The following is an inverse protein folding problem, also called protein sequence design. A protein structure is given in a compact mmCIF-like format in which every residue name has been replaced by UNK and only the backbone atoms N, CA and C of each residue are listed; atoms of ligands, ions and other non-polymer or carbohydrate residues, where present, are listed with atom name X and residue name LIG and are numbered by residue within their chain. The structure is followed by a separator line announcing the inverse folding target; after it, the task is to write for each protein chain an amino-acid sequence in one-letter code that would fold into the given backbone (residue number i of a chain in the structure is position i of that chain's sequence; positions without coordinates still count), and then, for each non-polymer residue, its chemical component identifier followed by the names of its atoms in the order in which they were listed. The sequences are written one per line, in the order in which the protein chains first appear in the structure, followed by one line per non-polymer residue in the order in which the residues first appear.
data_IF_206579436011
#
_entry.id   IF_206579436011
#
_cell.length_a   1.000
_cell.length_b   1.000
_cell.length_c   1.000
_cell.angle_alpha   90.00
_cell.angle_beta   90.00
_cell.angle_gamma   90.00
#
_symmetry.space_group_name_H-M   'P 1'
#
loop_
_entity.id
_entity.type
_entity.pdbx_description
1 polymer ?
#
# COMPACT_ATOMS: atom_id res chain seq x y z
N UNK A 1 -11.58 12.37 73.25
CA UNK A 1 -11.59 14.12 73.54
C UNK A 1 -10.33 13.92 73.38
N UNK A 2 -10.61 15.26 72.23
CA UNK A 2 -11.80 16.61 71.86
C UNK A 2 -11.12 17.44 70.47
N UNK A 3 -11.26 17.48 69.47
CA UNK A 3 -12.53 18.21 68.93
C UNK A 3 -11.85 19.87 69.10
N UNK A 4 -12.11 20.75 67.56
CA UNK A 4 -12.02 21.78 67.98
C UNK A 4 -11.27 22.58 66.54
N UNK A 5 -12.11 23.05 65.59
CA UNK A 5 -13.22 23.62 64.95
C UNK A 5 -12.74 25.50 64.80
N UNK A 6 -13.19 25.93 63.75
CA UNK A 6 -13.99 27.16 63.57
C UNK A 6 -13.25 28.39 62.80
N UNK A 7 -14.00 28.72 62.25
CA UNK A 7 -13.83 30.11 61.59
C UNK A 7 -13.26 31.01 60.21
N UNK A 8 -13.96 31.37 59.18
CA UNK A 8 -15.72 31.87 59.14
C UNK A 8 -15.68 33.75 58.89
N UNK A 9 -16.17 33.30 57.72
CA UNK A 9 -17.07 35.12 57.13
C UNK A 9 -16.52 35.91 55.68
N UNK A 10 -16.96 36.30 55.21
CA UNK A 10 -18.62 36.60 55.01
C UNK A 10 -18.64 37.69 53.77
N UNK A 11 -19.83 37.63 52.66
CA UNK A 11 -20.65 38.32 52.02
C UNK A 11 -20.17 39.40 51.60
N UNK A 12 -20.11 40.09 50.96
CA UNK A 12 -20.79 40.14 49.11
C UNK A 12 -20.99 41.44 48.24
N UNK A 13 -21.34 41.16 47.32
CA UNK A 13 -22.26 41.98 46.15
C UNK A 13 -21.83 43.68 46.01
N UNK A 14 -21.91 44.04 44.90
CA UNK A 14 -22.94 45.33 44.47
C UNK A 14 -21.99 45.87 43.03
N UNK A 15 -22.59 45.07 41.74
CA UNK A 15 -22.94 45.76 40.43
C UNK A 15 -22.63 47.04 40.11
N UNK A 16 -21.98 47.35 38.24
CA UNK A 16 -22.45 47.99 37.45
C UNK A 16 -21.32 48.53 36.40
N UNK A 17 -21.33 47.40 35.28
CA UNK A 17 -21.05 48.47 34.37
C UNK A 17 -20.43 49.72 33.42
N UNK A 18 -19.36 49.41 32.67
CA UNK A 18 -19.07 50.22 31.45
C UNK A 18 -17.43 49.82 31.44
N UNK A 19 -17.08 49.28 30.08
CA UNK A 19 -17.13 49.75 28.81
C UNK A 19 -15.74 49.56 27.87
N UNK A 20 -15.32 48.73 27.38
CA UNK A 20 -14.32 48.91 26.13
C UNK A 20 -14.53 47.97 25.59
N UNK A 21 -15.02 48.47 24.17
CA UNK A 21 -14.49 47.87 22.64
C UNK A 21 -13.05 47.35 22.33
N UNK A 22 -13.43 46.17 21.88
CA UNK A 22 -12.35 45.77 21.24
C UNK A 22 -12.41 44.63 20.01
N UNK A 23 -12.57 44.90 18.92
CA UNK A 23 -13.19 44.40 17.97
C UNK A 23 -12.50 43.05 17.64
N UNK A 24 -12.62 41.96 17.81
CA UNK A 24 -12.04 40.76 17.77
C UNK A 24 -12.60 40.10 16.36
N UNK A 25 -11.92 40.57 15.81
CA UNK A 25 -12.11 39.47 14.24
C UNK A 25 -12.42 37.54 14.36
N UNK A 26 -13.36 37.44 14.15
CA UNK A 26 -13.89 36.12 14.17
C UNK A 26 -13.56 35.41 12.38
N UNK A 27 -12.03 35.25 12.30
CA UNK A 27 -12.32 34.11 11.10
C UNK A 27 -12.86 33.34 11.38
N UNK A 28 -13.85 33.14 11.38
CA UNK A 28 -14.55 31.52 10.86
C UNK A 28 -14.02 30.98 9.69
N UNK A 29 -12.45 30.51 10.04
CA UNK A 29 -11.69 29.45 8.99
C UNK A 29 -13.34 28.21 8.79
N UNK A 30 -13.97 28.32 7.39
CA UNK A 30 -14.58 26.71 7.48
C UNK A 30 -13.78 25.86 7.75
N UNK A 31 -14.44 24.96 8.34
CA UNK A 31 -13.53 23.74 8.86
C UNK A 31 -14.29 23.08 8.29
N UNK A 32 -13.65 22.38 6.94
CA UNK A 32 -13.99 21.34 6.17
C UNK A 32 -15.18 20.15 6.79
N UNK A 33 -15.94 19.53 6.44
CA UNK A 33 -16.74 18.87 7.05
C UNK A 33 -16.70 17.64 6.75
N UNK A 34 -16.20 17.33 5.33
CA UNK A 34 -16.14 16.22 4.73
C UNK A 34 -15.18 16.14 4.08
N UNK A 35 -14.31 15.31 3.34
CA UNK A 35 -13.37 14.92 1.86
C UNK A 35 -14.61 14.21 0.88
N UNK A 36 -14.62 13.16 1.92
CA UNK A 36 -15.64 12.25 0.80
C UNK A 36 -16.72 11.94 2.09
N UNK A 37 -17.85 10.72 1.19
CA UNK A 37 -18.75 10.03 1.80
C UNK A 37 -18.47 9.52 3.25
N UNK A 38 -16.98 8.67 3.06
CA UNK A 38 -16.67 7.75 4.51
C UNK A 38 -16.60 8.77 5.57
N UNK A 39 -16.21 9.55 5.08
CA UNK A 39 -15.82 10.99 6.29
C UNK A 39 -17.08 11.26 7.04
N UNK A 40 -18.25 11.50 6.06
CA UNK A 40 -19.46 12.15 6.38
C UNK A 40 -19.96 10.39 7.33
N UNK A 41 -19.69 9.29 7.25
CA UNK A 41 -20.55 8.24 7.73
C UNK A 41 -19.69 8.01 9.28
N UNK A 42 -18.51 8.77 9.08
CA UNK A 42 -17.77 8.45 10.82
C UNK A 42 -18.30 9.63 11.75
N UNK A 43 -18.49 10.67 11.10
CA UNK A 43 -18.66 11.85 11.67
C UNK A 43 -20.23 11.82 12.20
N UNK A 44 -21.19 11.28 11.33
CA UNK A 44 -22.51 11.65 11.53
C UNK A 44 -23.26 10.09 11.61
N UNK A 45 -22.43 8.95 12.00
CA UNK A 45 -22.96 7.72 11.51
C UNK A 45 -23.96 7.48 10.42
N UNK A 46 -24.29 6.26 10.62
CA UNK A 46 -25.50 5.62 9.51
C UNK A 46 -26.22 6.85 8.82
N UNK A 47 -26.71 7.23 7.39
CA UNK A 47 -27.36 7.95 6.60
C UNK A 47 -28.91 7.51 7.11
N UNK A 48 -30.04 7.84 6.88
CA UNK A 48 -31.53 7.75 7.24
C UNK A 48 -31.70 6.23 5.96
N UNK A 49 -32.65 5.43 6.22
CA UNK A 49 -32.89 4.79 5.68
C UNK A 49 -32.93 4.72 4.18
N UNK A 50 -32.59 4.43 2.99
CA UNK A 50 -32.66 4.81 1.58
C UNK A 50 -32.06 5.74 0.79
N UNK A 51 -31.20 5.94 2.24
CA UNK A 51 -30.42 7.65 1.73
C UNK A 51 -28.46 7.33 1.62
N UNK A 52 -28.12 8.19 0.88
CA UNK A 52 -26.36 7.58 0.90
C UNK A 52 -25.85 9.34 1.30
N UNK A 53 -24.79 9.17 2.41
CA UNK A 53 -24.04 10.75 2.09
C UNK A 53 -23.43 10.81 1.06
N UNK A 54 -22.76 12.31 0.56
CA UNK A 54 -22.22 12.47 -0.28
C UNK A 54 -21.80 13.73 0.22
N UNK A 55 -20.50 13.79 -0.21
CA UNK A 55 -19.62 15.41 0.10
C UNK A 55 -19.64 16.42 -1.10
N UNK A 56 -20.38 17.25 -0.63
CA UNK A 56 -20.94 18.58 -1.80
C UNK A 56 -20.27 19.61 -1.02
N UNK A 57 -19.16 20.37 -1.76
CA UNK A 57 -18.56 21.55 -1.54
C UNK A 57 -18.23 21.15 0.21
N UNK A 58 -17.15 20.21 0.53
CA UNK A 58 -16.94 19.86 1.67
C UNK A 58 -17.97 20.24 2.72
N UNK A 59 -19.02 19.74 2.34
CA UNK A 59 -20.49 19.66 3.39
C UNK A 59 -21.22 18.27 3.38
N UNK A 60 -21.54 17.14 4.23
CA UNK A 60 -22.32 16.16 3.92
C UNK A 60 -23.78 16.17 3.57
N UNK A 61 -23.95 15.73 2.97
CA UNK A 61 -25.71 15.98 2.13
C UNK A 61 -25.96 14.58 2.28
N UNK A 62 -27.18 14.41 2.68
CA UNK A 62 -28.19 13.02 2.48
C UNK A 62 -28.45 12.91 0.42
N UNK A 63 -28.74 11.88 -0.03
CA UNK A 63 -29.28 11.71 -1.10
C UNK A 63 -30.15 10.59 -1.33
N UNK A 64 -30.94 10.46 -2.13
CA UNK A 64 -31.75 9.40 -2.14
C UNK A 64 -31.08 7.78 -3.42
N UNK A 65 -30.61 6.59 -2.91
CA UNK A 65 -30.51 5.52 -3.45
C UNK A 65 -31.79 5.40 -4.46
N UNK A 66 -31.12 5.61 -5.53
CA UNK A 66 -31.68 5.27 -6.50
C UNK A 66 -32.54 4.15 -6.71
N UNK A 67 -33.47 3.36 -7.04
CA UNK A 67 -33.75 1.99 -7.42
C UNK A 67 -33.57 1.63 -8.85
N UNK A 68 -32.92 1.14 -9.13
CA UNK A 68 -32.93 0.35 -10.43
C UNK A 68 -34.58 -0.71 -10.80
N UNK A 69 -35.03 0.18 -11.12
CA UNK A 69 -36.73 -0.19 -11.61
C UNK A 69 -37.22 -0.39 -13.10
N UNK A 70 -37.19 -1.37 -13.60
CA UNK A 70 -37.83 -1.96 -15.10
C UNK A 70 -38.81 -0.35 -15.32
N UNK A 71 -39.19 -0.93 -17.02
CA UNK A 71 -39.78 -0.47 -17.56
C UNK A 71 -39.50 -1.32 -19.24
N UNK A 72 -40.22 -1.80 -19.48
CA UNK A 72 -40.34 -2.59 -20.83
C UNK A 72 -41.07 -1.74 -21.32
N UNK A 73 -41.67 -0.99 -23.01
CA UNK A 73 -43.05 -0.98 -23.48
C UNK A 73 -42.90 -0.44 -25.00
N UNK A 74 -43.65 -1.18 -25.87
CA UNK A 74 -43.23 -0.24 -26.86
C UNK A 74 -44.15 0.65 -27.35
N UNK A 75 -43.49 1.81 -27.78
CA UNK A 75 -44.07 2.20 -29.03
C UNK A 75 -43.13 2.36 -30.53
N UNK A 76 -43.99 1.38 -31.51
CA UNK A 76 -43.90 1.53 -32.80
C UNK A 76 -44.48 2.66 -33.78
N UNK A 77 -44.09 3.91 -34.25
CA UNK A 77 -44.79 4.94 -35.05
C UNK A 77 -43.98 6.21 -36.03
N UNK A 78 -43.48 5.77 -36.99
CA UNK A 78 -43.27 6.41 -38.61
C UNK A 78 -43.20 8.02 -37.91
N UNK A 79 -41.99 8.96 -37.94
CA UNK A 79 -42.06 10.25 -38.53
C UNK A 79 -40.98 10.21 -39.93
N UNK A 80 -41.53 10.52 -41.07
CA UNK A 80 -40.72 11.06 -42.12
C UNK A 80 -41.11 12.89 -41.73
N UNK A 81 -39.90 13.40 -42.18
CA UNK A 81 -40.26 15.24 -42.68
C UNK A 81 -39.01 15.69 -42.76
N UNK A 82 -38.68 15.96 -43.55
CA UNK A 82 -37.69 16.93 -44.00
C UNK A 82 -38.08 18.56 -43.30
N UNK A 83 -37.30 18.86 -43.01
CA UNK A 83 -37.18 20.48 -43.94
C UNK A 83 -35.41 21.54 -42.79
N UNK A 84 -34.60 22.20 -43.97
CA UNK A 84 -33.64 22.99 -43.92
C UNK A 84 -33.64 24.06 -42.85
N UNK A 85 -32.47 24.32 -42.35
CA UNK A 85 -32.33 25.73 -41.82
C UNK A 85 -30.42 25.82 -41.46
N UNK A 86 -30.28 26.78 -42.42
CA UNK A 86 -28.54 26.95 -41.96
C UNK A 86 -29.01 28.37 -41.52
N UNK A 87 -28.09 28.83 -40.78
CA UNK A 87 -27.63 29.68 -40.77
C UNK A 87 -26.39 30.11 -39.62
N UNK A 88 -25.20 31.00 -40.15
CA UNK A 88 -24.27 31.05 -39.86
C UNK A 88 -23.91 32.23 -38.82
N UNK A 89 -23.28 31.66 -37.56
CA UNK A 89 -23.02 32.89 -36.67
C UNK A 89 -21.25 32.50 -35.73
N UNK A 90 -20.59 33.10 -36.56
CA UNK A 90 -19.14 33.30 -36.29
C UNK A 90 -19.33 34.00 -35.16
N UNK A 91 -18.71 33.50 -33.91
CA UNK A 91 -18.26 34.56 -33.00
C UNK A 91 -16.50 33.51 -32.87
N UNK A 92 -15.63 34.19 -32.91
CA UNK A 92 -14.51 33.76 -32.78
C UNK A 92 -14.14 34.89 -31.51
N UNK A 93 -14.22 34.23 -30.15
CA UNK A 93 -14.14 34.47 -29.11
C UNK A 93 -12.37 33.56 -28.61
N UNK A 94 -11.59 34.89 -29.01
CA UNK A 94 -10.54 34.29 -28.43
C UNK A 94 -10.26 33.88 -26.41
N UNK A 95 -10.26 32.95 -26.39
CA UNK A 95 -9.83 32.53 -24.98
C UNK A 95 -8.68 31.55 -25.51
N UNK A 96 -7.80 32.03 -26.00
CA UNK A 96 -6.67 30.82 -26.01
C UNK A 96 -5.78 31.37 -24.64
N UNK A 97 -6.64 30.76 -23.01
CA UNK A 97 -5.71 30.70 -22.18
C UNK A 97 -4.29 29.85 -22.78
N UNK A 98 -3.87 30.02 -23.22
CA UNK A 98 -2.17 29.19 -23.40
C UNK A 98 -1.94 28.30 -21.84
N UNK A 99 -2.48 27.51 -21.33
CA UNK A 99 -1.90 26.21 -20.78
C UNK A 99 -0.98 26.00 -21.72
N UNK A 100 0.23 26.30 -21.35
CA UNK A 100 1.28 26.24 -22.15
C UNK A 100 1.54 24.73 -21.04
N UNK A 101 0.79 24.04 -20.68
CA UNK A 101 1.23 22.77 -20.19
C UNK A 101 2.81 22.12 -20.22
N UNK A 102 3.11 22.75 -18.94
CA UNK A 102 4.91 22.74 -18.36
C UNK A 102 4.83 21.16 -18.92
N UNK A 103 5.26 20.88 -19.76
CA UNK A 103 6.16 19.94 -20.08
C UNK A 103 6.99 19.17 -19.26
N UNK A 104 6.88 17.71 -18.44
CA UNK A 104 7.91 17.11 -17.99
C UNK A 104 9.37 17.75 -18.00
N UNK A 105 9.89 17.79 -19.16
CA UNK A 105 10.77 18.67 -19.27
C UNK A 105 11.45 19.56 -18.79
N UNK A 106 10.44 20.61 -18.72
CA UNK A 106 10.33 22.18 -17.90
C UNK A 106 10.02 21.71 -16.68
N UNK A 107 9.40 21.27 -15.67
CA UNK A 107 9.22 20.96 -14.46
C UNK A 107 10.50 20.78 -13.68
N UNK A 108 10.70 21.69 -12.30
CA UNK A 108 11.39 21.93 -11.48
C UNK A 108 11.98 20.44 -11.14
N UNK A 109 13.18 19.13 -11.29
CA UNK A 109 13.02 18.25 -10.67
C UNK A 109 14.55 17.87 -9.13
N UNK A 110 14.14 17.64 -8.22
CA UNK A 110 15.26 17.27 -7.16
C UNK A 110 15.90 16.35 -7.58
N UNK A 111 17.22 16.10 -7.10
CA UNK A 111 18.35 15.14 -7.88
C UNK A 111 17.83 14.07 -7.06
N UNK A 112 17.49 13.72 -6.08
CA UNK A 112 17.03 12.17 -5.88
C UNK A 112 15.50 12.12 -5.73
N UNK A 113 14.27 12.61 -5.63
CA UNK A 113 13.24 12.36 -5.79
C UNK A 113 12.22 12.95 -6.93
N UNK A 114 12.82 14.43 -7.99
CA UNK A 114 12.80 14.85 -9.17
C UNK A 114 11.45 15.15 -9.16
N UNK A 115 10.19 15.06 -9.79
CA UNK A 115 9.30 16.03 -9.10
C UNK A 115 8.23 15.54 -8.15
N UNK A 116 8.49 14.33 -7.06
CA UNK A 116 8.01 14.20 -5.88
C UNK A 116 8.11 15.13 -5.01
N UNK A 117 7.64 15.27 -4.61
CA UNK A 117 7.27 16.47 -3.10
C UNK A 117 7.75 15.47 -1.75
N UNK A 118 8.57 15.59 -0.76
CA UNK A 118 8.36 14.76 -0.14
C UNK A 118 8.05 15.65 1.32
N UNK A 119 7.35 15.06 1.97
CA UNK A 119 6.62 15.94 3.17
C UNK A 119 7.21 15.88 4.48
N UNK A 120 6.83 16.34 5.02
CA UNK A 120 7.44 17.19 6.76
C UNK A 120 7.16 15.66 7.39
N UNK A 121 8.51 15.57 8.05
CA UNK A 121 8.84 14.43 9.25
C UNK A 121 9.95 13.58 8.24
N UNK A 122 9.99 13.90 7.25
CA UNK A 122 10.96 12.73 6.71
C UNK A 122 12.23 13.14 5.90
N UNK A 123 13.19 12.79 5.21
CA UNK A 123 14.22 12.85 4.67
C UNK A 123 14.74 12.40 3.52
N UNK A 124 14.69 12.41 2.42
CA UNK A 124 15.71 12.01 1.91
C UNK A 124 16.98 12.00 1.93
N UNK A 125 17.38 10.90 2.43
CA UNK A 125 19.28 10.69 2.73
C UNK A 125 19.77 10.31 1.55
N UNK A 126 20.67 9.65 1.48
CA UNK A 126 21.16 8.74 0.04
C UNK A 126 20.19 9.05 -1.31
N UNK A 127 20.95 9.02 -2.30
CA UNK A 127 20.46 8.32 -3.44
C UNK A 127 21.72 7.78 -4.43
N UNK A 128 21.52 6.31 -5.09
CA UNK A 128 22.30 5.93 -5.85
C UNK A 128 21.56 5.47 -7.72
N UNK A 129 22.32 5.37 -8.37
CA UNK A 129 21.55 5.38 -9.69
C UNK A 129 21.02 3.39 -9.68
N UNK A 130 19.61 3.64 -10.27
CA UNK A 130 19.17 2.06 -10.08
C UNK A 130 19.55 1.46 -11.26
N UNK A 131 20.00 0.42 -11.71
CA UNK A 131 20.24 -0.66 -12.51
C UNK A 131 18.88 -0.43 -13.48
N UNK A 132 19.31 -0.76 -14.71
CA UNK A 132 18.32 -1.16 -15.77
C UNK A 132 17.82 -2.55 -15.87
N UNK A 133 16.88 -2.97 -15.80
CA UNK A 133 16.22 -4.26 -15.49
C UNK A 133 15.76 -4.94 -14.33
N UNK A 134 16.41 -4.06 -12.82
CA UNK A 134 16.51 -4.60 -11.77
C UNK A 134 15.20 -3.42 -11.07
N UNK A 135 13.92 -4.96 -10.96
CA UNK A 135 12.77 -4.54 -11.00
C UNK A 135 12.20 -4.93 -9.39
N UNK A 136 12.89 -5.52 -8.44
CA UNK A 136 12.26 -5.60 -6.86
C UNK A 136 14.18 -5.07 -6.69
N UNK A 137 14.23 -4.54 -5.21
CA UNK A 137 15.00 -4.93 -4.68
C UNK A 137 15.07 -5.24 -3.04
N UNK A 138 15.98 -5.64 -2.50
CA UNK A 138 15.93 -6.21 -0.73
C UNK A 138 17.51 -5.61 -0.10
N UNK A 139 17.19 -5.29 1.04
CA UNK A 139 18.13 -4.80 1.72
C UNK A 139 18.62 -5.88 3.01
N UNK A 140 19.78 -6.80 2.64
CA UNK A 140 20.09 -7.33 4.18
C UNK A 140 21.01 -6.76 4.56
N UNK A 141 20.80 -6.15 6.52
CA UNK A 141 21.55 -5.49 7.27
C UNK A 141 23.08 -6.72 7.27
N UNK A 142 24.10 -5.86 7.29
CA UNK A 142 25.57 -6.67 7.08
C UNK A 142 26.60 -5.82 8.39
N UNK A 143 26.40 -6.01 9.43
CA UNK A 143 26.98 -5.39 10.58
C UNK A 143 26.21 -4.26 10.67
N UNK A 144 26.86 -2.88 10.82
CA UNK A 144 26.48 -1.35 10.31
C UNK A 144 25.61 -1.06 9.23
N UNK A 145 26.12 -1.66 7.72
CA UNK A 145 25.61 -1.45 6.17
C UNK A 145 24.95 -2.28 6.05
N UNK A 146 24.15 -1.98 4.77
CA UNK A 146 22.90 -3.04 4.22
C UNK A 146 23.93 -3.20 2.90
N UNK A 147 23.68 -5.02 2.80
CA UNK A 147 24.03 -4.96 1.25
C UNK A 147 22.77 -5.28 0.64
N UNK A 148 22.33 -4.96 -0.53
CA UNK A 148 21.53 -4.76 -1.14
C UNK A 148 21.45 -6.01 -2.32
N UNK A 149 20.59 -6.23 -2.86
CA UNK A 149 19.85 -7.58 -3.88
C UNK A 149 19.03 -6.94 -4.46
N UNK A 150 19.18 -7.43 -5.92
CA UNK A 150 18.33 -6.96 -7.08
C UNK A 150 17.48 -8.08 -7.34
N UNK A 151 16.48 -8.20 -7.54
CA UNK A 151 16.10 -9.25 -8.86
C UNK A 151 15.74 -8.46 -10.61
N UNK A 152 16.59 -8.70 -11.23
CA UNK A 152 15.84 -8.35 -12.66
C UNK A 152 15.34 -8.67 -13.54
N UNK A 153 14.59 -8.62 -14.19
CA UNK A 153 13.23 -8.59 -14.81
C UNK A 153 13.40 -9.03 -16.53
N UNK A 154 14.32 -8.85 -16.93
CA UNK A 154 15.05 -8.84 -18.02
C UNK A 154 15.93 -10.10 -18.20
N UNK A 155 16.37 -10.37 -17.78
CA UNK A 155 17.18 -11.65 -17.40
C UNK A 155 16.58 -12.60 -16.71
N UNK A 156 15.14 -12.70 -15.69
CA UNK A 156 15.32 -13.43 -14.48
C UNK A 156 16.09 -13.79 -13.84
N UNK A 157 16.81 -12.66 -13.40
CA UNK A 157 18.25 -13.62 -12.60
C UNK A 157 18.56 -12.48 -11.25
N UNK A 158 18.81 -12.99 -10.05
CA UNK A 158 19.38 -12.61 -9.56
C UNK A 158 20.78 -12.14 -9.02
N UNK A 159 20.72 -10.65 -8.97
CA UNK A 159 22.10 -10.38 -8.61
C UNK A 159 22.36 -9.50 -6.92
N UNK A 160 23.86 -9.37 -6.73
CA UNK A 160 24.43 -8.87 -5.76
C UNK A 160 24.56 -7.18 -6.27
N UNK A 161 23.98 -6.16 -5.72
CA UNK A 161 23.81 -4.79 -6.25
C UNK A 161 25.57 -4.11 -5.78
N UNK A 162 25.56 -4.57 -4.42
CA UNK A 162 26.62 -3.97 -3.52
C UNK A 162 26.35 -3.32 -2.04
N UNK A 163 27.05 -2.38 -1.41
CA UNK A 163 26.54 -2.16 -0.15
C UNK A 163 26.03 -0.89 -0.12
N UNK A 164 25.00 -0.04 0.36
CA UNK A 164 24.45 0.84 0.66
C UNK A 164 25.78 1.74 1.26
N UNK A 165 25.83 3.13 0.80
CA UNK A 165 25.05 4.10 -0.23
C UNK A 165 25.81 3.59 -1.81
N UNK A 166 26.92 3.05 -1.91
CA UNK A 166 27.58 2.80 -2.84
C UNK A 166 27.38 1.09 -3.54
N UNK A 167 26.61 1.11 -4.86
CA UNK A 167 25.83 0.48 -5.41
C UNK A 167 26.28 0.18 -6.90
N UNK A 168 27.27 -0.63 -7.31
CA UNK A 168 27.62 -1.26 -8.15
C UNK A 168 27.56 -2.35 -8.97
N UNK A 169 26.15 -2.73 -10.12
CA UNK A 169 26.15 -3.63 -10.31
C UNK A 169 27.10 -4.78 -10.85
N UNK A 170 27.05 -6.41 -9.67
CA UNK A 170 27.73 -7.68 -10.57
C UNK A 170 27.20 -7.51 -12.22
N UNK A 171 27.83 -7.59 -12.93
CA UNK A 171 27.50 -8.29 -14.20
C UNK A 171 27.08 -9.53 -14.46
N UNK A 172 27.38 -10.17 -12.93
CA UNK A 172 27.51 -12.18 -13.10
C UNK A 172 26.08 -12.30 -12.17
N UNK A 173 25.08 -13.21 -12.65
CA UNK A 173 23.93 -13.32 -11.33
C UNK A 173 24.33 -14.55 -10.87
N UNK A 174 23.97 -13.97 -9.87
CA UNK A 174 23.89 -14.87 -8.39
C UNK A 174 23.50 -16.30 -8.34
N UNK A 175 21.87 -16.41 -9.38
CA UNK A 175 21.07 -17.38 -9.22
C UNK A 175 20.14 -16.69 -10.05
N UNK A 176 19.83 -17.85 -11.17
CA UNK A 176 18.39 -17.48 -12.56
C UNK A 176 17.54 -18.05 -11.97
N UNK A 177 15.90 -16.86 -11.61
CA UNK A 177 15.00 -17.16 -10.75
C UNK A 177 14.02 -17.90 -11.35
N UNK A 178 14.27 -18.16 -12.52
CA UNK A 178 13.60 -18.82 -13.55
C UNK A 178 14.39 -19.75 -13.99
N UNK A 179 14.31 -21.15 -13.82
CA UNK A 179 15.13 -22.09 -14.48
C UNK A 179 15.20 -22.28 -15.71
N UNK A 180 15.71 -23.03 -16.68
CA UNK A 180 16.07 -23.21 -18.07
C UNK A 180 14.74 -24.00 -18.40
N UNK A 181 14.02 -25.19 -17.43
CA UNK A 181 13.12 -26.12 -17.71
C UNK A 181 11.87 -25.28 -17.41
N UNK A 182 11.43 -24.01 -17.22
CA UNK A 182 10.45 -23.33 -17.15
C UNK A 182 10.73 -21.87 -17.75
N UNK A 183 11.25 -21.89 -18.19
CA UNK A 183 10.97 -20.70 -19.54
C UNK A 183 9.97 -20.18 -19.85
N UNK A 184 9.58 -18.74 -20.26
CA UNK A 184 8.40 -18.52 -20.34
C UNK A 184 7.87 -18.42 -19.31
N UNK A 185 7.98 -18.58 -18.23
CA UNK A 185 7.25 -18.20 -16.79
C UNK A 185 6.99 -16.49 -16.55
N UNK A 186 6.23 -16.27 -16.03
CA UNK A 186 5.79 -15.38 -15.67
C UNK A 186 6.88 -14.54 -14.25
N UNK A 187 7.53 -13.70 -13.90
CA UNK A 187 8.40 -13.38 -12.78
C UNK A 187 7.78 -12.55 -11.97
N UNK A 188 7.37 -12.93 -10.49
CA UNK A 188 6.93 -12.49 -9.59
C UNK A 188 7.48 -10.85 -8.71
N UNK A 189 6.92 -10.30 -9.18
CA UNK A 189 7.15 -8.64 -8.57
C UNK A 189 7.63 -8.20 -7.57
N UNK A 190 8.26 -9.26 -6.45
CA UNK A 190 8.98 -9.13 -5.12
C UNK A 190 9.97 -9.65 -4.99
N UNK A 191 11.22 -9.00 -4.20
CA UNK A 191 12.03 -9.66 -3.67
C UNK A 191 12.19 -9.15 -2.44
N UNK A 192 12.33 -10.09 -1.02
CA UNK A 192 12.58 -10.64 -0.06
C UNK A 192 13.29 -11.01 0.81
N UNK A 193 13.68 -10.87 2.30
CA UNK A 193 14.88 -11.53 2.69
C UNK A 193 14.08 -11.75 4.22
N UNK A 194 14.91 -12.90 5.05
CA UNK A 194 14.69 -12.90 6.36
C UNK A 194 16.65 -12.61 7.42
N UNK A 195 17.24 -11.95 6.60
CA UNK A 195 18.50 -11.35 7.22
C UNK A 195 19.52 -12.37 6.58
N UNK A 196 19.25 -13.92 6.35
CA UNK A 196 20.40 -14.64 5.80
C UNK A 196 19.81 -15.45 4.35
N UNK A 197 18.19 -15.36 3.84
CA UNK A 197 17.92 -15.47 2.55
C UNK A 197 17.29 -14.90 1.56
N UNK A 198 17.47 -14.99 0.41
CA UNK A 198 16.32 -14.35 -0.21
C UNK A 198 15.43 -15.05 -0.86
N UNK A 199 14.16 -14.08 -1.07
CA UNK A 199 12.78 -14.85 -1.47
C UNK A 199 12.47 -13.98 -2.64
N UNK A 200 12.47 -14.79 -3.71
CA UNK A 200 11.78 -14.20 -5.01
C UNK A 200 10.85 -15.08 -5.29
N UNK A 201 10.36 -15.15 -6.97
CA UNK A 201 9.45 -15.82 -7.25
C UNK A 201 9.03 -16.16 -8.99
N UNK A 202 8.37 -16.89 -9.34
CA UNK A 202 7.92 -16.90 -10.81
C UNK A 202 6.15 -17.82 -10.59
N UNK A 203 5.71 -17.52 -11.34
CA UNK A 203 4.47 -18.24 -11.95
C UNK A 203 3.67 -18.62 -13.62
N UNK A 204 3.42 -19.66 -13.73
CA UNK A 204 3.56 -20.61 -15.33
C UNK A 204 1.91 -20.04 -15.20
N UNK A 205 1.72 -19.77 -16.77
CA UNK A 205 0.37 -19.82 -17.75
C UNK A 205 -0.57 -21.16 -17.52
N UNK A 206 -0.20 -21.83 -16.37
CA UNK A 206 -0.99 -22.54 -16.58
C UNK A 206 -2.01 -22.92 -15.46
N UNK A 207 -3.65 -23.62 -15.82
CA UNK A 207 -4.31 -23.89 -15.08
C UNK A 207 -3.92 -23.85 -13.46
N UNK A 208 -4.33 -23.37 -12.62
CA UNK A 208 -3.95 -23.90 -11.23
C UNK A 208 -2.83 -22.85 -10.78
N UNK A 209 -1.78 -21.55 -11.74
CA UNK A 209 -0.70 -21.30 -11.50
C UNK A 209 0.08 -21.79 -11.25
N UNK A 210 0.91 -22.93 -11.16
CA UNK A 210 2.03 -23.18 -10.95
C UNK A 210 3.01 -22.62 -10.98
N UNK A 211 3.93 -22.78 -9.66
CA UNK A 211 4.76 -21.74 -10.01
C UNK A 211 5.87 -22.48 -8.68
N UNK A 212 6.72 -21.54 -8.89
CA UNK A 212 7.79 -21.93 -7.39
C UNK A 212 8.64 -20.61 -7.07
N UNK A 213 8.95 -20.33 -5.76
CA UNK A 213 9.82 -19.54 -5.03
C UNK A 213 11.22 -20.08 -5.16
N UNK A 214 12.21 -19.26 -4.95
CA UNK A 214 13.34 -19.31 -5.57
C UNK A 214 13.76 -18.73 -3.70
N UNK A 215 14.43 -19.56 -3.21
CA UNK A 215 15.22 -19.59 -1.65
C UNK A 215 17.01 -19.51 -1.90
N UNK A 216 17.33 -18.34 -1.99
CA UNK A 216 18.70 -18.19 -2.45
C UNK A 216 19.53 -17.93 -0.97
N UNK A 217 20.37 -18.58 -0.84
CA UNK A 217 21.10 -18.65 0.87
C UNK A 217 22.49 -17.51 0.69
N UNK A 218 22.09 -16.51 1.74
CA UNK A 218 23.47 -15.57 0.81
C UNK A 218 24.59 -16.06 1.71
N UNK A 219 24.32 -17.22 2.87
CA UNK A 219 25.47 -17.23 3.47
C UNK A 219 26.00 -18.79 2.99
N UNK A 220 25.53 -19.32 2.57
CA UNK A 220 25.74 -20.95 1.67
C UNK A 220 24.93 -21.21 0.63
N UNK A 221 25.27 -20.22 -0.88
CA UNK A 221 24.65 -20.14 -1.98
C UNK A 221 24.54 -21.93 -2.24
N UNK A 222 25.00 -22.74 -1.96
CA UNK A 222 25.09 -24.06 -2.70
C UNK A 222 23.74 -24.98 -1.82
N UNK A 223 22.92 -24.07 -0.81
CA UNK A 223 21.75 -25.09 -0.23
C UNK A 223 20.28 -23.78 -0.89
N UNK A 224 20.99 -23.22 -1.83
CA UNK A 224 19.74 -22.51 -2.70
C UNK A 224 18.62 -23.68 -2.95
N UNK A 225 17.31 -23.43 -3.07
CA UNK A 225 16.00 -24.03 -3.37
C UNK A 225 14.68 -24.03 -3.92
N UNK A 226 14.53 -24.48 -4.75
CA UNK A 226 13.20 -23.94 -5.65
C UNK A 226 11.95 -24.51 -4.97
N UNK A 227 11.33 -23.86 -4.24
CA UNK A 227 9.79 -24.45 -3.34
C UNK A 227 8.32 -24.23 -4.15
N UNK A 228 7.68 -25.36 -4.63
CA UNK A 228 6.53 -25.34 -5.06
C UNK A 228 6.07 -23.79 -3.99
N UNK A 229 5.35 -23.08 -5.12
CA UNK A 229 4.54 -21.98 -4.58
C UNK A 229 3.42 -21.75 -6.07
N UNK A 230 2.31 -22.14 -5.75
CA UNK A 230 1.53 -21.67 -6.84
C UNK A 230 0.80 -20.27 -6.92
N UNK A 231 0.74 -19.61 -8.15
CA UNK A 231 0.15 -18.17 -7.95
C UNK A 231 0.93 -16.93 -6.73
N UNK A 232 2.59 -16.96 -6.82
CA UNK A 232 3.46 -16.27 -5.83
C UNK A 232 2.95 -15.16 -6.08
N UNK A 233 2.06 -14.22 -5.71
CA UNK A 233 1.97 -12.62 -5.76
C UNK A 233 2.50 -11.88 -5.30
N UNK A 234 2.83 -11.52 -3.67
CA UNK A 234 3.44 -11.11 -2.79
C UNK A 234 4.00 -11.64 -1.62
N UNK A 235 5.08 -11.22 -1.04
CA UNK A 235 5.53 -12.29 -0.13
C UNK A 235 6.67 -11.46 0.92
N UNK A 236 6.35 -11.78 2.10
CA UNK A 236 7.47 -10.93 3.02
C UNK A 236 7.87 -11.83 3.79
N UNK A 237 8.90 -11.26 5.28
CA UNK A 237 9.85 -12.70 5.98
C UNK A 237 9.36 -11.79 7.46
N UNK A 238 9.14 -12.83 8.00
CA UNK A 238 8.90 -13.21 9.91
C UNK A 238 10.13 -13.80 9.93
N UNK A 239 10.41 -13.22 11.43
CA UNK A 239 11.64 -14.67 12.03
C UNK A 239 11.29 -15.53 12.01
N UNK A 240 12.04 -16.50 11.02
CA UNK A 240 11.87 -18.34 10.95
C UNK A 240 11.11 -18.36 9.61
N UNK A 241 10.08 -17.62 9.27
CA UNK A 241 9.59 -18.09 7.81
C UNK A 241 9.36 -16.70 6.85
N UNK A 242 8.69 -17.01 5.80
CA UNK A 242 8.76 -16.44 4.22
C UNK A 242 6.57 -16.33 4.24
N UNK A 243 6.48 -15.54 4.27
CA UNK A 243 5.04 -15.44 4.24
C UNK A 243 4.50 -15.16 2.70
N UNK A 244 3.85 -15.73 2.09
CA UNK A 244 3.84 -15.66 0.98
C UNK A 244 2.58 -16.06 0.46
N UNK A 245 1.90 -14.62 -0.03
CA UNK A 245 0.34 -14.63 -0.54
C UNK A 245 0.33 -14.86 -2.44
N UNK A 246 -0.33 -15.96 -2.18
CA UNK A 246 -1.07 -16.43 -3.65
C UNK A 246 -1.92 -17.71 -3.01
N UNK A 247 -1.70 -19.10 -3.97
CA UNK A 247 -2.59 -20.25 -4.80
C UNK A 247 -2.25 -21.10 -3.88
N UNK A 248 -1.13 -21.70 -3.45
CA UNK A 248 -0.59 -23.04 -2.82
C UNK A 248 1.12 -22.53 -2.48
N UNK A 249 1.47 -23.18 -1.43
CA UNK A 249 2.61 -24.08 -1.21
C UNK A 249 2.61 -25.71 -1.05
N UNK A 250 4.17 -25.96 -1.11
CA UNK A 250 4.30 -27.32 -0.80
C UNK A 250 3.64 -27.29 0.39
N UNK A 251 3.41 -28.87 1.06
CA UNK A 251 3.29 -29.82 1.66
C UNK A 251 1.78 -29.19 2.27
N UNK A 252 0.84 -28.92 1.40
CA UNK A 252 -0.86 -28.18 1.34
C UNK A 252 -1.40 -28.64 0.28
N UNK A 253 -2.22 -29.41 0.17
CA UNK A 253 -3.05 -30.25 -0.49
C UNK A 253 -3.95 -29.60 -1.26
N UNK A 254 -4.94 -28.83 -0.49
CA UNK A 254 -5.98 -27.98 -0.53
C UNK A 254 -5.57 -26.60 -0.61
N UNK A 255 -5.34 -26.38 -1.80
CA UNK A 255 -4.78 -24.81 -2.35
C UNK A 255 -5.66 -23.70 -1.90
N UNK A 256 -5.88 -22.46 -2.73
CA UNK A 256 -6.77 -21.32 -2.94
C UNK A 256 -5.75 -20.26 -2.24
N UNK A 257 -6.85 -19.32 -2.67
CA UNK A 257 -5.61 -17.77 -2.23
C UNK A 257 -5.87 -17.72 -0.65
N UNK A 258 -4.87 -17.40 -0.08
CA UNK A 258 -5.04 -17.48 0.93
C UNK A 258 -3.07 -16.61 1.38
N UNK A 259 -2.68 -16.66 2.64
CA UNK A 259 -1.43 -16.55 2.86
C UNK A 259 -0.79 -17.98 3.69
N UNK A 260 -0.10 -17.78 2.56
CA UNK A 260 0.77 -19.51 2.83
C UNK A 260 2.13 -18.79 4.19
N UNK A 261 2.38 -19.73 4.72
CA UNK A 261 3.92 -19.83 5.66
C UNK A 261 4.89 -21.06 5.03
N UNK A 262 6.09 -20.49 4.89
CA UNK A 262 7.44 -21.05 4.49
C UNK A 262 7.95 -20.74 5.47
N UNK A 263 8.16 -22.29 5.93
CA UNK A 263 9.00 -22.14 7.73
C UNK A 263 10.45 -22.52 6.97
N UNK A 264 11.21 -21.57 7.61
CA UNK A 264 12.53 -21.43 6.96
C UNK A 264 13.95 -21.97 8.24
N UNK A 265 12.99 -22.32 9.31
CA UNK A 265 14.11 -23.32 10.95
C UNK A 265 13.83 -24.64 10.36
N UNK A 266 13.42 -25.33 9.68
CA UNK A 266 13.08 -26.64 9.18
C UNK A 266 14.20 -26.90 7.63
N UNK A 267 14.85 -27.83 7.79
CA UNK A 267 15.35 -28.66 6.62
C UNK A 267 14.34 -29.99 6.40
N UNK A 268 13.90 -30.28 5.24
CA UNK A 268 13.60 -29.60 4.58
C UNK A 268 12.53 -28.24 4.75
N UNK A 269 12.44 -27.28 4.04
CA UNK A 269 11.51 -25.89 4.39
C UNK A 269 9.92 -26.80 4.47
N UNK A 270 9.29 -26.49 5.48
CA UNK A 270 7.96 -26.92 5.44
C UNK A 270 6.68 -26.02 5.40
N UNK A 271 6.28 -25.94 3.98
CA UNK A 271 4.74 -24.99 4.17
C UNK A 271 3.27 -25.61 4.52
N UNK A 272 2.89 -24.94 5.08
CA UNK A 272 1.52 -24.72 5.86
C UNK A 272 0.47 -23.38 5.52
N UNK A 273 -0.38 -23.50 5.14
CA UNK A 273 -1.73 -22.55 4.67
C UNK A 273 -1.55 -21.53 6.61
N UNK A 274 -1.34 -20.44 6.54
CA UNK A 274 -1.35 -19.19 7.93
C UNK A 274 -2.35 -18.34 7.62
N UNK A 275 -2.94 -18.03 6.52
CA UNK A 275 -4.34 -17.04 6.67
C UNK A 275 -5.68 -17.27 5.75
N UNK A 276 -6.61 -17.23 5.97
CA UNK A 276 -7.49 -17.38 5.02
C UNK A 276 -8.45 -15.87 4.49
N UNK A 277 -8.46 -15.03 3.66
CA UNK A 277 -9.11 -14.53 3.12
C UNK A 277 -10.57 -14.19 3.54
N UNK A 278 -11.04 -13.43 4.04
CA UNK A 278 -12.31 -12.78 4.52
C UNK A 278 -13.70 -12.82 3.75
N UNK A 279 -13.52 -13.18 2.67
CA UNK A 279 -14.36 -12.89 1.60
C UNK A 279 -13.93 -13.90 0.20
N UNK A 280 -15.71 -14.84 -0.37
CA UNK A 280 -15.70 -15.67 -1.35
C UNK A 280 -14.91 -14.98 -2.59
N UNK A 281 -14.00 -15.80 -3.01
CA UNK A 281 -13.50 -14.88 -4.61
C UNK A 281 -12.64 -14.27 -4.36
N UNK A 282 -11.86 -14.30 -3.23
CA UNK A 282 -10.92 -13.15 -2.93
C UNK A 282 -9.32 -13.00 -3.58
N UNK A 283 -8.79 -12.27 -4.27
CA UNK A 283 -7.29 -12.51 -5.05
C UNK A 283 -6.02 -12.35 -4.12
N UNK A 284 -5.24 -12.83 -4.30
CA UNK A 284 -3.93 -12.33 -3.92
C UNK A 284 -3.74 -11.01 -3.95
N UNK A 285 -3.34 -10.33 -2.74
CA UNK A 285 -2.71 -8.99 -2.67
C UNK A 285 -1.58 -9.13 -1.78
N UNK A 286 -1.40 -7.70 -1.54
CA UNK A 286 0.01 -7.07 -1.28
C UNK A 286 0.54 -7.61 0.08
N UNK A 287 1.68 -7.89 0.57
CA UNK A 287 2.14 -8.08 1.79
C UNK A 287 3.44 -7.35 2.08
N UNK A 288 3.71 -6.93 4.00
CA UNK A 288 4.73 -6.31 4.16
C UNK A 288 4.43 -7.39 5.24
N UNK A 289 6.17 -6.67 6.80
CA UNK A 289 6.24 -6.66 7.74
C UNK A 289 7.10 -5.40 8.29
N UNK A 290 6.18 -4.88 8.94
CA UNK A 290 7.30 -3.26 9.65
C UNK A 290 8.71 -4.13 10.39
N UNK A 291 9.30 -2.83 10.93
CA UNK A 291 10.55 -3.40 11.57
C UNK A 291 10.25 -4.36 12.75
N UNK A 292 9.33 -3.80 13.80
CA UNK A 292 8.36 -4.66 14.94
C UNK A 292 7.99 -6.19 14.68
N UNK A 293 7.90 -5.66 13.38
CA UNK A 293 7.89 -7.72 13.14
C UNK A 293 5.68 -7.45 13.14
N UNK A 294 5.11 -6.50 12.76
CA UNK A 294 3.69 -6.38 12.49
C UNK A 294 3.68 -6.52 10.69
N UNK A 295 2.83 -8.02 10.95
CA UNK A 295 2.88 -8.61 9.56
C UNK A 295 1.53 -7.69 8.84
N UNK A 296 1.59 -6.99 7.78
CA UNK A 296 0.69 -6.65 6.73
C UNK A 296 0.49 -7.63 6.00
N UNK A 297 -1.36 -8.50 5.68
CA UNK A 297 -1.61 -9.57 4.45
C UNK A 297 -2.63 -8.66 4.18
N UNK A 298 -2.62 -8.88 2.98
CA UNK A 298 -3.37 -8.09 1.74
C UNK A 298 -4.32 -9.32 1.05
N UNK A 299 -5.18 -8.62 0.59
CA UNK A 299 -5.72 -9.17 -0.08
C UNK A 299 -7.08 -8.49 -1.40
N UNK A 300 -7.17 -8.89 -2.33
CA UNK A 300 -8.12 -8.12 -3.01
C UNK A 300 -9.40 -8.81 -3.50
N UNK A 301 -10.46 -7.78 -3.69
CA UNK A 301 -11.87 -8.55 -3.87
C UNK A 301 -12.62 -7.54 -5.14
N UNK A 302 -13.06 -8.13 -5.77
CA UNK A 302 -13.84 -7.46 -7.03
C UNK A 302 -14.96 -5.82 -6.29
N UNK A 303 -14.99 -5.01 -7.10
CA UNK A 303 -15.64 -3.82 -6.70
C UNK A 303 -17.12 -3.34 -7.34
N UNK A 304 -17.84 -4.15 -6.58
CA UNK A 304 -18.88 -3.89 -6.81
C UNK A 304 -19.94 -2.60 -6.82
N UNK A 305 -19.04 -1.72 -6.32
CA UNK A 305 -20.00 -0.29 -6.70
C UNK A 305 -19.67 0.02 -8.32
N UNK A 306 -18.67 -0.84 -9.07
CA UNK A 306 -18.38 0.46 -10.48
C UNK A 306 -19.20 -1.20 -11.52
N UNK A 307 -19.55 -0.70 -12.65
CA UNK A 307 -19.64 -1.72 -13.94
C UNK A 307 -18.16 -2.20 -14.53
N UNK A 308 -17.48 -1.65 -14.05
CA UNK A 308 -16.05 -2.64 -14.26
C UNK A 308 -15.97 -4.17 -13.60
N UNK A 309 -16.46 -4.91 -14.46
CA UNK A 309 -15.93 -6.89 -13.65
C UNK A 309 -14.36 -6.86 -13.06
N UNK A 310 -13.47 -5.74 -14.02
CA UNK A 310 -12.02 -6.28 -13.51
C UNK A 310 -11.91 -4.97 -12.05
N UNK A 311 -12.84 -3.81 -11.77
CA UNK A 311 -12.26 -3.47 -10.52
C UNK A 311 -12.15 -3.89 -9.40
N UNK A 312 -11.17 -3.63 -8.47
CA UNK A 312 -10.66 -4.54 -7.29
C UNK A 312 -10.53 -3.81 -6.13
N UNK A 313 -10.99 -3.74 -5.27
CA UNK A 313 -10.51 -3.11 -3.74
C UNK A 313 -9.67 -3.88 -3.32
N UNK A 314 -8.14 -3.07 -2.54
CA UNK A 314 -7.09 -3.72 -2.25
C UNK A 314 -7.61 -3.74 -0.56
N UNK A 315 -6.93 -4.88 0.06
CA UNK A 315 -7.71 -4.51 1.39
C UNK A 315 -6.29 -5.18 2.07
N UNK A 316 -5.85 -4.31 3.27
CA UNK A 316 -4.34 -4.50 4.12
C UNK A 316 -4.92 -4.79 5.32
N UNK A 317 -4.39 -5.97 6.17
CA UNK A 317 -4.61 -6.60 7.54
C UNK A 317 -3.71 -6.23 8.24
N UNK A 318 -3.47 -5.72 9.40
CA UNK A 318 -2.42 -5.66 10.34
C UNK A 318 -2.45 -6.53 11.23
N UNK A 319 -1.39 -7.27 11.62
CA UNK A 319 -2.00 -9.04 12.88
C UNK A 319 -0.57 -8.74 13.09
N UNK A 320 -0.60 -8.83 14.70
CA UNK A 320 0.67 -8.82 15.83
C UNK A 320 1.24 -10.09 15.52
N UNK A 321 2.56 -10.50 15.60
CA UNK A 321 3.42 -11.22 16.32
C UNK A 321 2.93 -12.31 16.77
N UNK A 322 2.21 -12.36 18.07
CA UNK A 322 1.28 -13.00 18.88
C UNK A 322 0.22 -13.64 18.39
N UNK A 323 -0.15 -13.25 17.36
CA UNK A 323 -1.44 -14.16 16.50
C UNK A 323 -0.47 -15.41 15.23
N UNK A 324 0.28 -14.83 14.62
CA UNK A 324 0.95 -15.34 13.50
C UNK A 324 2.43 -16.01 13.80
N UNK A 325 2.33 -16.11 15.01
CA UNK A 325 3.88 -16.79 15.05
C UNK A 325 3.56 -18.41 15.79
N UNK A 326 2.53 -18.16 16.93
CA UNK A 326 1.89 -19.35 17.03
C UNK A 326 1.49 -20.54 16.18
N UNK A 327 0.91 -19.59 14.46
CA UNK A 327 0.44 -20.52 13.66
C UNK A 327 1.38 -20.96 12.77
N UNK A 328 2.14 -20.34 12.20
CA UNK A 328 3.59 -20.91 11.74
C UNK A 328 4.02 -22.31 12.30
N UNK A 329 4.49 -22.24 13.62
CA UNK A 329 5.03 -23.17 14.30
C UNK A 329 4.49 -24.55 14.14
N UNK A 330 2.98 -23.78 14.62
CA UNK A 330 1.98 -25.29 14.93
C UNK A 330 1.33 -25.57 13.06
N UNK A 331 1.86 -24.86 12.33
CA UNK A 331 1.20 -25.35 10.93
C UNK A 331 -0.24 -24.84 10.81
N UNK A 332 -0.99 -24.13 11.90
CA UNK A 332 -1.90 -24.05 11.64
C UNK A 332 -2.79 -22.39 11.42
N UNK A 333 -4.12 -22.61 10.51
CA UNK A 333 -4.22 -21.88 10.01
C UNK A 333 -5.25 -20.38 10.76
N UNK A 334 -5.50 -19.26 10.85
CA UNK A 334 -5.74 -18.26 11.43
C UNK A 334 -7.17 -17.37 10.05
N UNK A 335 -8.31 -16.94 10.36
CA UNK A 335 -9.02 -16.05 9.30
C UNK A 335 -8.45 -14.66 9.67
N UNK A 336 -8.67 -13.94 8.52
CA UNK A 336 -8.12 -12.37 8.40
C UNK A 336 -9.51 -11.86 9.51
N UNK A 337 -10.21 -12.51 10.06
CA UNK A 337 -11.50 -11.81 10.46
C UNK A 337 -11.38 -12.22 11.82
N UNK A 338 -9.95 -12.46 12.12
CA UNK A 338 -9.64 -12.19 13.52
C UNK A 338 -9.79 -10.99 14.36
N UNK A 339 -10.34 -11.17 15.55
CA UNK A 339 -10.44 -9.52 16.17
C UNK A 339 -9.42 -9.20 16.25
N UNK A 340 -8.25 -10.12 16.73
CA UNK A 340 -6.97 -9.29 16.42
C UNK A 340 -5.80 -8.72 15.44
N UNK A 341 -6.50 -9.10 14.21
CA UNK A 341 -6.26 -8.50 13.14
C UNK A 341 -6.72 -7.70 12.55
N UNK A 342 -6.52 -6.32 12.26
CA UNK A 342 -7.18 -5.39 12.05
C UNK A 342 -7.13 -4.90 10.49
N UNK A 343 -8.16 -4.74 9.63
CA UNK A 343 -8.07 -3.38 8.86
C UNK A 343 -7.67 -2.16 8.81
N UNK A 344 -7.07 -1.95 7.91
CA UNK A 344 -5.84 -0.70 7.97
C UNK A 344 -6.14 0.10 7.12
N UNK A 345 -6.32 -0.62 5.71
CA UNK A 345 -6.75 0.32 4.54
C UNK A 345 -7.81 -0.42 3.45
N UNK A 346 -8.57 -0.04 2.75
CA UNK A 346 -9.32 -0.24 1.47
C UNK A 346 -9.47 0.53 0.56
N UNK A 347 -9.06 0.48 -0.41
CA UNK A 347 -8.65 1.09 -1.62
C UNK A 347 -8.43 0.81 -3.21
N UNK A 348 -8.97 0.64 -4.30
CA UNK A 348 -8.75 0.57 -5.14
C UNK A 348 -6.98 1.08 -6.07
N UNK A 349 -6.49 1.82 -5.29
CA UNK A 349 -5.40 2.77 -6.00
C UNK A 349 -4.30 2.07 -5.05
N UNK A 350 -4.20 1.02 -5.32
CA UNK A 350 -3.02 0.60 -4.72
C UNK A 350 -1.82 -0.65 -5.07
N UNK A 351 -0.74 0.12 -5.18
CA UNK A 351 0.31 -0.34 -6.17
C UNK A 351 1.39 -1.71 -5.55
N UNK A 352 1.60 -0.93 -4.29
CA UNK A 352 2.59 -1.71 -3.51
C UNK A 352 2.46 -1.74 -2.11
N UNK A 353 3.09 -2.13 -1.33
CA UNK A 353 3.61 -1.53 0.31
C UNK A 353 5.22 -2.18 0.80
N UNK A 354 5.77 -1.84 1.37
CA UNK A 354 7.00 -2.22 2.34
C UNK A 354 6.91 -2.21 3.58
N UNK A 355 7.61 -2.33 4.91
CA UNK A 355 7.69 -2.05 5.57
C UNK A 355 8.71 -0.32 6.09
N UNK A 356 7.82 0.45 6.37
CA UNK A 356 8.63 1.58 7.01
C UNK A 356 9.08 1.99 8.48
N UNK A 357 9.61 2.08 8.90
CA UNK A 357 9.90 2.00 10.75
C UNK A 357 8.97 0.80 11.11
N UNK A 358 8.48 1.50 12.24
CA UNK A 358 7.11 0.79 13.03
C UNK A 358 5.60 1.07 12.09
N UNK A 359 5.90 1.05 10.67
CA UNK A 359 4.44 1.75 10.25
C UNK A 359 4.73 0.53 8.65
N UNK A 360 3.84 1.11 7.73
CA UNK A 360 3.46 0.24 6.30
C UNK A 360 3.55 1.57 5.43
N UNK A 361 4.50 1.71 4.36
CA UNK A 361 4.43 2.52 3.30
C UNK A 361 3.27 1.66 2.02
N UNK A 362 2.95 3.08 1.72
CA UNK A 362 1.74 2.55 0.61
C UNK A 362 2.34 3.20 -0.80
N UNK A 363 2.44 2.34 -1.89
CA UNK A 363 2.47 3.23 -3.10
C UNK A 363 1.11 3.16 -3.76
N UNK A 364 0.78 4.62 -3.70
CA UNK A 364 -0.35 5.05 -4.52
C UNK A 364 -0.80 5.44 -5.80
N UNK A 365 -1.76 4.90 -6.64
CA UNK A 365 -1.62 5.26 -8.50
C UNK A 365 -2.10 4.51 -9.14
N UNK A 366 -1.82 4.33 -10.11
CA UNK A 366 -2.01 3.09 -11.12
C UNK A 366 -1.23 2.65 -11.68
N UNK A 367 -0.93 1.58 -12.43
CA UNK A 367 0.03 1.04 -13.63
C UNK A 367 1.21 1.49 -13.90
N UNK A 368 0.45 3.09 -14.81
CA UNK A 368 1.13 3.86 -15.49
C UNK A 368 1.67 5.28 -14.80
N UNK A 369 0.92 5.51 -13.29
CA UNK A 369 1.00 6.91 -12.80
C UNK A 369 1.55 6.36 -11.38
N UNK A 370 2.30 7.07 -10.47
CA UNK A 370 2.72 7.66 -8.88
C UNK A 370 1.32 8.98 -8.57
N UNK A 371 0.58 8.37 -8.10
CA UNK A 371 -0.15 9.64 -6.97
C UNK A 371 0.45 9.69 -6.02
N UNK A 372 0.84 9.18 -5.15
CA UNK A 372 1.40 9.54 -3.54
C UNK A 372 2.00 8.05 -3.15
N UNK A 373 3.24 8.40 -2.44
CA UNK A 373 3.58 7.56 -1.14
C UNK A 373 2.87 8.17 0.29
N UNK A 374 2.39 7.10 1.01
CA UNK A 374 1.67 7.38 2.51
C UNK A 374 2.20 6.22 3.02
N UNK A 375 1.84 6.50 4.46
CA UNK A 375 2.14 5.37 5.64
C UNK A 375 1.25 5.55 6.55
N UNK A 376 1.35 4.28 7.08
CA UNK A 376 0.25 3.72 8.37
C UNK A 376 1.09 3.46 9.55
N UNK A 377 0.96 4.45 10.60
CA UNK A 377 1.83 3.87 11.72
C UNK A 377 1.12 2.82 12.53
N UNK A 378 2.04 1.56 12.72
CA UNK A 378 1.41 0.79 13.28
C UNK A 378 1.61 0.83 14.73
N UNK A 379 0.48 0.43 16.25
CA UNK A 379 1.28 0.43 17.15
C UNK A 379 0.92 -1.07 17.82
N UNK A 380 2.22 -1.56 18.42
CA UNK A 380 1.83 -3.24 19.11
C UNK A 380 1.37 -2.35 20.77
N UNK A 381 0.40 -3.54 20.76
CA UNK A 381 0.04 -3.20 22.14
C UNK A 381 -0.07 -4.43 23.01
N UNK A 382 -1.03 -4.35 24.20
CA UNK A 382 -0.88 -6.06 25.23
C UNK A 382 0.33 -6.15 25.93
N UNK A 383 -0.04 -7.53 26.67
CA UNK A 383 0.81 -7.73 27.32
C UNK A 383 2.17 -8.51 27.10
N UNK A 384 1.50 -9.24 25.88
CA UNK A 384 1.92 -9.75 24.92
C UNK A 384 1.48 -8.91 23.87
N UNK A 385 2.46 -8.86 22.54
CA UNK A 385 2.13 -7.98 22.02
C UNK A 385 0.82 -8.59 20.50
N UNK A 386 0.05 -8.68 20.93
CA UNK A 386 -1.20 -9.35 20.74
C UNK A 386 -2.53 -8.63 20.27
N UNK A 387 -1.90 -7.39 20.24
CA UNK A 387 -3.18 -6.45 19.33
C UNK A 387 -1.92 -5.33 18.42
N UNK A 388 -2.69 -4.79 17.66
CA UNK A 388 -2.30 -3.72 16.63
C UNK A 388 -3.33 -2.55 16.69
N UNK A 389 -2.51 -1.15 16.95
CA UNK A 389 -3.49 0.25 16.51
C UNK A 389 -2.91 0.19 15.07
N UNK A 390 -3.96 1.09 14.49
CA UNK A 390 -3.19 1.66 12.68
C UNK A 390 -3.44 3.22 13.47
N UNK A 391 -2.60 4.27 12.91
CA UNK A 391 -2.59 5.56 13.08
C UNK A 391 -3.17 5.91 11.57
N UNK A 392 -3.54 7.10 11.47
CA UNK A 392 -3.86 8.12 10.23
C UNK A 392 -2.70 7.00 8.91
N UNK A 393 -3.60 7.55 7.72
CA UNK A 393 -2.85 7.40 6.38
C UNK A 393 -2.11 8.73 6.37
N UNK A 394 -0.82 8.97 6.28
CA UNK A 394 0.07 9.93 6.39
C UNK A 394 0.54 9.97 5.10
N UNK A 395 0.96 11.42 3.99
CA UNK A 395 1.52 11.44 3.12
C UNK A 395 2.87 11.57 3.37
N UNK A 396 3.71 10.50 2.37
CA UNK A 396 5.45 11.00 2.68
C UNK A 396 6.11 11.08 1.61
N UNK A 397 5.56 11.07 0.07
CA UNK A 397 5.88 11.74 -0.87
C UNK A 397 4.76 11.99 -1.68
N UNK A 398 4.50 13.12 -2.17
CA UNK A 398 3.09 13.54 -3.10
C UNK A 398 3.75 14.07 -4.74
N UNK A 399 2.48 14.44 -5.45
CA UNK A 399 2.92 14.92 -6.53
C UNK A 399 1.82 15.77 -7.49
N UNK A 400 1.96 16.30 -7.93
CA UNK A 400 0.90 17.12 -8.75
C UNK A 400 1.10 17.35 -10.51
N UNK A 401 1.97 16.33 -10.79
CA UNK A 401 1.55 15.63 -12.04
C UNK A 401 2.75 14.29 -12.29
N UNK A 402 2.43 13.55 -13.08
CA UNK A 402 2.64 12.40 -13.86
C UNK A 402 4.58 11.93 -14.45
N UNK A 403 5.13 12.91 -13.83
CA UNK A 403 6.66 12.59 -14.44
C UNK A 403 7.63 12.07 -13.55
N UNK A 404 7.35 12.32 -12.40
CA UNK A 404 8.28 11.15 -11.95
C UNK A 404 7.19 9.93 -11.24
N UNK A 405 7.92 8.78 -11.39
CA UNK A 405 7.03 7.29 -11.25
C UNK A 405 7.84 6.93 -10.00
N UNK A 406 7.08 6.33 -9.02
CA UNK A 406 7.84 5.52 -7.66
C UNK A 406 7.75 3.56 -8.90
N UNK A 407 8.89 3.09 -8.61
CA UNK A 407 8.80 2.02 -9.57
C UNK A 407 9.11 0.64 -8.64
N UNK A 408 9.77 0.62 -7.57
CA UNK A 408 10.09 -0.03 -6.60
C UNK A 408 10.13 0.45 -4.97
N UNK A 409 9.50 -0.26 -4.25
CA UNK A 409 9.77 0.12 -2.49
C UNK A 409 10.40 -1.20 -1.78
N UNK A 410 10.95 -0.74 -0.74
CA UNK A 410 11.56 -2.05 0.16
C UNK A 410 11.99 -1.29 1.24
N UNK A 411 12.10 -2.19 2.67
CA UNK A 411 12.86 -1.74 3.92
C UNK A 411 14.18 -1.98 3.88
N UNK A 412 14.77 -1.43 4.75
CA UNK A 412 16.10 -0.83 4.90
C UNK A 412 16.33 -0.79 6.24
N UNK A 413 16.07 -1.53 6.95
CA UNK A 413 15.67 -1.21 8.69
C UNK A 413 14.96 -0.79 8.65
N UNK A 414 14.77 0.46 10.10
CA UNK A 414 13.60 1.43 9.95
C UNK A 414 13.46 2.24 9.04
N UNK A 415 14.04 2.57 7.55
CA UNK A 415 13.89 3.43 6.24
C UNK A 415 13.31 2.39 5.35
N UNK A 416 12.96 3.27 4.60
CA UNK A 416 12.29 2.99 3.17
C UNK A 416 13.43 3.39 2.22
N UNK A 417 13.27 2.25 1.49
CA UNK A 417 14.08 2.51 -0.06
C UNK A 417 13.01 2.83 -1.05
N UNK A 418 12.82 3.77 -1.79
CA UNK A 418 11.98 4.25 -2.82
C UNK A 418 13.01 4.38 -4.08
N UNK A 419 12.65 3.36 -5.15
CA UNK A 419 12.84 3.63 -6.49
C UNK A 419 12.06 4.41 -7.04
N UNK A 420 12.78 5.74 -7.95
CA UNK A 420 12.32 6.60 -8.83
C UNK A 420 12.59 6.52 -10.05
N UNK A 421 11.92 6.53 -10.94
CA UNK A 421 11.95 6.82 -12.77
C UNK A 421 10.96 8.02 -12.71
N UNK A 422 12.14 8.99 -13.84
CA UNK A 422 11.82 10.27 -14.77
C UNK A 422 12.41 10.39 -15.55
N UNK A 423 13.15 11.45 -16.25
CA UNK A 423 13.59 11.92 -17.44
C UNK A 423 14.93 11.88 -17.21
N UNK A 424 15.52 12.04 -16.01
CA UNK A 424 16.66 11.46 -15.54
C UNK A 424 17.03 10.27 -15.09
N UNK A 425 16.40 9.27 -15.52
CA UNK A 425 16.60 8.02 -15.52
C UNK A 425 15.74 7.27 -14.32
N UNK A 426 16.97 6.30 -13.75
CA UNK A 426 16.28 5.31 -12.47
C UNK A 426 17.49 5.49 -11.19
N UNK A 427 16.62 5.45 -9.92
CA UNK A 427 17.45 5.78 -8.77
C UNK A 427 16.68 5.35 -7.31
N UNK A 428 17.37 4.62 -6.41
CA UNK A 428 17.26 4.17 -5.12
C UNK A 428 17.04 5.48 -4.27
N UNK A 429 16.27 5.80 -3.68
CA UNK A 429 16.15 6.74 -2.88
C UNK A 429 15.96 6.69 -1.13
N UNK A 430 16.78 6.72 -0.37
CA UNK A 430 16.08 6.33 1.49
C UNK A 430 15.95 7.41 1.89
N UNK A 431 14.92 7.10 2.13
CA UNK A 431 13.75 8.27 2.88
C UNK A 431 13.85 7.48 4.53
N UNK A 432 14.10 8.77 5.90
CA UNK A 432 13.95 8.31 6.66
C UNK A 432 12.90 8.52 7.47
N UNK A 433 12.22 8.45 8.70
CA UNK A 433 11.72 9.89 8.91
C UNK A 433 12.34 10.00 10.39
N UNK A 434 12.05 11.35 10.56
CA UNK A 434 12.29 11.90 11.55
C UNK A 434 11.98 11.85 12.75
#
# INVERSE_FOLDING_TARGET
MKTGTMGSGRLGRFVVVLGALSLGVLVTGCEEECVDQTDCANKQGAPAEGKRYECVDNRCVQRDIADAGTDAGNDAGTDAGTDAGTDAGTDAGTDAGTDAGVTCTNLPHDVKLGTLQLQTGFVAAESVTLPDGIGAVTAVRSGSDFKLYGFNGADDSLYALGTWPVIASSTTPLQAVIPEADMGAFPSGYLTNDGTRLLTGYTKGEAGFPGKVLVYDTVTPAETSYVSAAGNFSAAAVPGAFLINGVGIQDVAEGGNAIYALRTDTKPFQGSKLATFPVSGAFSGYSAVTSDNVAVLGYAASDTSTSDPWDSINYLTAVAPAVYSPAITGGTTFALTNPNAIEIFARNDLQGVAGFGKGVALHRGSYTATKEVSRIELTLGGITPSTVTAGDLTPVLTTSNTCTNVVTMAPMGEDLLVGVKDKNGRRLVRLQQR
#
